data_IF_766522631866
#
_entry.id   IF_766522631866
#
_cell.length_a   1.000
_cell.length_b   1.000
_cell.length_c   1.000
_cell.angle_alpha   90.00
_cell.angle_beta   90.00
_cell.angle_gamma   90.00
#
_symmetry.space_group_name_H-M   'P 1'
#
loop_
_entity.id
_entity.type
_entity.pdbx_description
1 polymer ?
#
# COMPACT_ATOMS: atom_id res chain seq x y z
N UNK A 1 6.84 8.06 12.43
CA UNK A 1 5.48 8.42 11.36
C UNK A 1 4.69 7.41 11.87
N UNK A 2 5.14 5.94 11.09
CA UNK A 2 4.32 4.58 11.35
C UNK A 2 3.19 4.68 12.67
N UNK A 3 3.91 4.27 13.19
CA UNK A 3 3.53 4.35 14.73
C UNK A 3 2.54 5.24 15.21
N UNK A 4 2.42 6.72 14.99
CA UNK A 4 1.81 7.45 15.18
C UNK A 4 0.27 7.68 14.33
N UNK A 5 0.35 7.04 13.08
CA UNK A 5 -0.85 6.64 12.28
C UNK A 5 -1.41 5.46 12.95
N UNK A 6 -0.62 4.30 13.15
CA UNK A 6 -1.31 3.18 14.39
C UNK A 6 -1.91 3.77 15.50
N UNK A 7 -1.64 4.85 16.23
CA UNK A 7 -2.22 5.51 17.20
C UNK A 7 -3.04 6.01 17.25
N UNK A 8 -2.71 6.84 15.81
CA UNK A 8 -4.31 7.75 15.98
C UNK A 8 -5.73 6.47 14.81
N UNK A 9 -5.35 5.09 14.52
CA UNK A 9 -5.85 4.85 13.66
C UNK A 9 -6.28 5.45 11.84
N UNK A 10 -5.19 6.37 11.21
CA UNK A 10 -5.02 6.63 10.65
C UNK A 10 -4.81 5.92 9.49
N UNK A 11 -5.55 5.59 8.34
CA UNK A 11 -5.30 4.26 7.89
C UNK A 11 -3.88 4.58 6.79
N UNK A 12 -3.89 3.72 6.45
CA UNK A 12 -2.10 2.83 5.54
C UNK A 12 -2.36 2.23 4.60
N UNK A 13 -1.47 3.40 3.62
CA UNK A 13 -1.29 2.64 2.44
C UNK A 13 0.22 1.81 2.32
N UNK A 14 0.04 0.72 1.73
CA UNK A 14 0.98 -0.32 1.22
C UNK A 14 1.52 -0.32 -0.32
N UNK A 15 2.41 0.88 -0.63
CA UNK A 15 2.67 0.61 -1.98
C UNK A 15 3.51 0.01 -2.24
N UNK A 16 3.31 -1.80 -2.82
CA UNK A 16 3.85 -2.78 -3.24
C UNK A 16 4.72 -2.71 -4.54
N UNK A 17 5.62 -3.42 -4.81
CA UNK A 17 6.42 -3.22 -5.87
C UNK A 17 5.99 -5.00 -6.48
N UNK A 18 5.97 -5.12 -7.84
CA UNK A 18 5.53 -5.94 -9.24
C UNK A 18 6.12 -7.12 -8.91
N UNK A 19 7.49 -7.14 -8.25
CA UNK A 19 8.34 -8.37 -8.35
C UNK A 19 7.93 -9.29 -7.35
N UNK A 20 8.61 -10.53 -7.07
CA UNK A 20 8.23 -11.44 -6.26
C UNK A 20 8.90 -11.00 -4.80
N UNK A 21 9.94 -10.38 -4.63
CA UNK A 21 10.59 -9.56 -3.31
C UNK A 21 9.26 -8.37 -2.54
N UNK A 22 8.62 -7.39 -3.75
CA UNK A 22 7.70 -6.68 -3.32
C UNK A 22 6.48 -7.34 -3.25
N UNK A 23 6.39 -8.27 -3.82
CA UNK A 23 4.61 -9.03 -3.42
C UNK A 23 5.05 -9.73 -1.50
N UNK A 24 6.05 -10.48 -2.02
CA UNK A 24 6.36 -11.00 -0.44
C UNK A 24 6.37 -10.06 0.47
N UNK A 25 6.90 -9.09 0.69
CA UNK A 25 6.97 -7.96 1.48
C UNK A 25 5.84 -6.95 1.79
N UNK A 26 4.68 -6.42 0.84
CA UNK A 26 3.71 -6.20 0.70
C UNK A 26 2.51 -7.50 1.15
N UNK A 27 2.55 -8.36 1.26
CA UNK A 27 1.93 -9.44 1.94
C UNK A 27 2.20 -9.64 3.31
N UNK A 28 3.34 -9.48 3.95
CA UNK A 28 3.89 -9.47 5.25
C UNK A 28 3.08 -8.45 6.06
N UNK A 29 3.66 -7.33 5.42
CA UNK A 29 3.03 -6.02 6.10
C UNK A 29 1.47 -5.62 5.69
N UNK A 30 0.54 -6.31 4.66
CA UNK A 30 -0.60 -6.34 5.13
C UNK A 30 -1.67 -7.40 6.53
N UNK A 31 -0.45 -8.67 6.62
CA UNK A 31 -0.80 -9.79 7.42
C UNK A 31 -0.46 -9.05 8.88
N UNK A 32 0.65 -8.12 8.94
CA UNK A 32 0.79 -7.53 10.37
C UNK A 32 -0.57 -6.23 10.46
N UNK A 33 -0.64 -5.27 9.76
CA UNK A 33 -1.45 -4.77 9.95
C UNK A 33 -2.80 -4.90 10.33
N UNK A 34 -3.39 -5.90 9.79
CA UNK A 34 -4.81 -6.97 9.75
C UNK A 34 -3.97 -7.82 11.13
N UNK A 35 -3.67 -8.02 11.86
CA UNK A 35 -3.00 -8.72 13.04
C UNK A 35 -3.15 -7.88 14.30
N UNK A 36 -3.07 -6.49 14.06
CA UNK A 36 -3.51 -5.74 14.82
C UNK A 36 -4.50 -4.71 14.92
N UNK A 37 -5.68 -5.22 14.07
CA UNK A 37 -6.79 -4.79 13.33
C UNK A 37 -7.03 -3.70 12.72
N UNK A 38 -5.91 -2.91 12.12
CA UNK A 38 -5.32 -1.84 12.26
C UNK A 38 -6.15 -1.38 10.30
N UNK A 39 -6.68 -0.46 10.12
CA UNK A 39 -7.12 0.30 8.56
C UNK A 39 -5.68 -0.44 7.56
N UNK A 40 -5.90 -1.01 6.67
CA UNK A 40 -4.84 -1.29 6.15
C UNK A 40 -5.55 -1.21 4.34
N UNK A 41 -4.66 -1.15 3.42
CA UNK A 41 -4.64 -1.18 1.84
C UNK A 41 -3.28 -1.47 1.00
N UNK A 42 -3.61 -2.26 -0.48
CA UNK A 42 -2.05 -1.99 -0.71
C UNK A 42 -2.74 -1.90 -1.90
N UNK A 43 -1.92 -1.26 -2.68
CA UNK A 43 -1.94 -1.00 -3.95
C UNK A 43 0.31 -1.56 -4.98
N UNK A 44 0.17 -2.71 -5.73
CA UNK A 44 0.94 -2.83 -6.34
C UNK A 44 0.66 -2.65 -7.81
N UNK A 45 1.74 -1.66 -8.53
CA UNK A 45 1.65 -0.86 -9.92
C UNK A 45 1.18 -2.39 -10.67
N UNK A 46 0.68 -2.26 -11.99
CA UNK A 46 1.12 -3.10 -13.22
C UNK A 46 2.31 -2.15 -14.12
N UNK A 47 3.56 -3.29 -14.00
CA UNK A 47 4.40 -2.41 -14.76
C UNK A 47 4.09 -2.09 -15.88
N UNK A 48 3.41 -2.92 -16.85
CA UNK A 48 3.12 -2.79 -17.93
C UNK A 48 2.13 -1.32 -18.76
N UNK A 49 1.31 -1.03 -17.99
CA UNK A 49 0.45 -0.29 -18.09
C UNK A 49 0.60 1.35 -17.42
N UNK A 50 1.23 1.00 -15.65
CA UNK A 50 1.61 2.34 -15.17
C UNK A 50 2.88 2.57 -14.87
N UNK A 51 3.95 1.88 -16.07
CA UNK A 51 5.38 2.13 -16.19
C UNK A 51 5.88 2.05 -14.73
N UNK A 52 7.22 2.46 -14.55
CA UNK A 52 8.17 2.00 -13.41
C UNK A 52 8.08 2.74 -12.59
N UNK A 53 7.50 2.27 -11.38
CA UNK A 53 7.81 3.08 -10.08
C UNK A 53 6.65 3.92 -9.50
N UNK A 54 6.80 4.70 -8.85
CA UNK A 54 5.64 5.60 -7.84
C UNK A 54 5.81 7.37 -9.12
N UNK A 55 4.72 7.24 -9.45
CA UNK A 55 4.58 8.68 -10.39
C UNK A 55 3.17 9.16 -10.31
N UNK A 56 3.71 10.58 -10.04
CA UNK A 56 2.17 11.36 -9.74
C UNK A 56 0.78 10.93 -10.49
N UNK A 57 0.79 10.45 -11.11
CA UNK A 57 -0.79 9.82 -11.88
C UNK A 57 -1.24 8.98 -11.19
N UNK A 58 -0.16 7.72 -10.71
CA UNK A 58 -0.63 6.52 -10.10
C UNK A 58 -0.98 6.96 -8.74
N UNK A 59 -0.29 7.86 -8.19
CA UNK A 59 -0.77 8.67 -6.89
C UNK A 59 -2.21 9.13 -6.72
N UNK A 60 -2.39 9.85 -7.57
CA UNK A 60 -3.69 10.31 -8.36
C UNK A 60 -4.74 9.53 -8.06
N UNK A 61 -4.43 8.27 -9.12
CA UNK A 61 -5.60 7.18 -8.97
C UNK A 61 -6.13 5.96 -7.51
N UNK A 62 -5.08 5.95 -7.36
CA UNK A 62 -4.72 5.49 -5.50
C UNK A 62 -5.66 6.70 -4.55
N UNK A 63 -5.26 7.69 -4.48
CA UNK A 63 -5.96 8.70 -3.52
C UNK A 63 -7.75 8.64 -3.64
N UNK A 64 -7.89 8.80 -5.21
CA UNK A 64 -9.37 8.45 -5.54
C UNK A 64 -10.23 7.37 -5.51
N UNK A 65 -9.24 5.69 -5.31
CA UNK A 65 -10.14 4.86 -5.64
C UNK A 65 -10.34 4.54 -4.39
N UNK A 66 -9.69 5.52 -3.06
CA UNK A 66 -10.61 4.98 -1.74
C UNK A 66 -10.42 3.89 -1.47
N UNK A 67 -9.05 3.19 -1.24
CA UNK A 67 -8.89 1.80 -1.23
C UNK A 67 -9.92 1.26 -0.15
N UNK A 68 -10.53 -0.03 0.08
CA UNK A 68 -11.06 -0.19 1.32
C UNK A 68 -9.59 -1.30 2.01
#
# INVERSE_FOLDING_TARGET
MVIKCVKNKEPICIFGDYDVDGSCSTALLLKFFKSINHPVYFYIPDRAKDGYGPNIKLFREILKKNPK
#
